data_IF_306094190461
#
_entry.id   IF_306094190461
#
_cell.length_a   1.000
_cell.length_b   1.000
_cell.length_c   1.000
_cell.angle_alpha   90.00
_cell.angle_beta   90.00
_cell.angle_gamma   90.00
#
_symmetry.space_group_name_H-M   'P 1'
#
loop_
_entity.id
_entity.type
_entity.pdbx_description
1 polymer ?
#
# COMPACT_ATOMS: atom_id res chain seq x y z
N UNK A 1 -9.02 20.32 37.31
CA UNK A 1 -9.85 20.09 36.27
C UNK A 1 -10.39 18.30 36.10
N UNK A 2 -11.39 17.97 36.32
CA UNK A 2 -11.90 16.23 36.15
C UNK A 2 -11.09 16.31 34.56
N UNK A 3 -11.14 14.80 34.72
CA UNK A 3 -11.26 14.19 33.53
C UNK A 3 -12.52 14.34 32.54
N UNK A 4 -13.98 14.20 33.68
CA UNK A 4 -14.70 14.55 32.50
C UNK A 4 -15.53 15.75 32.28
N UNK A 5 -14.92 16.88 32.69
CA UNK A 5 -14.64 18.58 32.25
C UNK A 5 -13.95 18.54 30.85
N UNK A 6 -12.97 17.91 30.81
CA UNK A 6 -12.18 17.62 29.40
C UNK A 6 -12.74 16.96 28.47
N UNK A 7 -13.40 15.42 28.90
CA UNK A 7 -14.56 14.73 27.88
C UNK A 7 -15.69 15.63 27.45
N UNK A 8 -16.50 16.04 28.51
CA UNK A 8 -17.29 17.13 27.83
C UNK A 8 -17.21 18.72 26.96
N UNK A 9 -15.87 19.00 27.08
CA UNK A 9 -15.56 20.00 26.19
C UNK A 9 -15.06 19.49 24.69
N UNK A 10 -14.65 18.37 24.93
CA UNK A 10 -14.22 17.66 23.63
C UNK A 10 -15.19 16.95 22.92
N UNK A 11 -16.56 16.60 23.80
CA UNK A 11 -17.96 16.61 22.79
C UNK A 11 -18.54 17.59 22.66
N UNK A 12 -18.18 18.72 23.00
CA UNK A 12 -19.04 19.78 22.84
C UNK A 12 -17.79 20.68 21.51
N UNK A 13 -16.92 20.55 21.39
CA UNK A 13 -15.79 20.90 20.37
C UNK A 13 -16.39 19.72 18.73
N UNK A 14 -16.86 19.12 19.07
CA UNK A 14 -17.04 18.27 17.44
C UNK A 14 -15.71 17.41 17.16
N UNK A 15 -14.67 17.67 17.76
CA UNK A 15 -13.63 16.43 18.27
C UNK A 15 -13.18 15.59 17.56
N UNK A 16 -14.42 14.53 18.53
CA UNK A 16 -14.93 13.20 18.58
C UNK A 16 -15.52 12.55 17.30
N UNK A 17 -16.64 13.77 16.80
CA UNK A 17 -17.07 13.16 15.57
C UNK A 17 -15.97 13.44 14.50
N UNK A 18 -15.36 14.58 14.15
CA UNK A 18 -13.91 14.48 13.23
C UNK A 18 -13.19 13.31 13.25
N UNK A 19 -12.80 12.95 14.38
CA UNK A 19 -11.98 11.68 14.47
C UNK A 19 -12.83 10.03 14.35
N UNK A 20 -13.86 10.03 14.76
CA UNK A 20 -14.74 9.18 13.70
C UNK A 20 -14.91 9.27 12.53
N UNK A 21 -15.02 10.43 11.52
CA UNK A 21 -15.26 10.87 10.19
C UNK A 21 -14.01 10.11 9.61
N UNK A 22 -12.89 10.59 10.40
CA UNK A 22 -11.31 9.75 9.72
C UNK A 22 -10.82 8.65 9.51
N UNK A 23 -11.28 7.88 11.09
CA UNK A 23 -11.50 6.60 10.85
C UNK A 23 -12.25 6.02 9.96
N UNK A 24 -13.64 6.46 9.33
CA UNK A 24 -14.54 5.88 8.60
C UNK A 24 -13.42 5.69 7.67
N UNK A 25 -13.34 7.02 7.10
CA UNK A 25 -13.27 6.88 5.95
C UNK A 25 -11.10 5.97 5.39
N UNK A 26 -10.58 6.47 6.48
CA UNK A 26 -9.68 4.94 6.52
C UNK A 26 -9.80 3.91 6.46
N UNK A 27 -10.81 3.12 7.33
CA UNK A 27 -11.69 1.95 7.22
C UNK A 27 -12.19 1.76 5.69
N UNK A 28 -13.02 3.14 4.48
CA UNK A 28 -13.46 2.93 3.97
C UNK A 28 -12.41 2.61 2.62
N UNK A 29 -11.14 3.61 3.02
CA UNK A 29 -10.08 3.39 1.84
C UNK A 29 -9.25 2.19 1.84
N UNK A 30 -9.49 1.14 3.04
CA UNK A 30 -9.17 -0.45 3.07
C UNK A 30 -10.28 -1.15 2.53
N UNK A 31 -11.59 -0.61 2.57
CA UNK A 31 -12.71 -1.66 2.02
C UNK A 31 -12.14 -1.17 0.54
N UNK A 32 -12.55 -0.17 -0.12
CA UNK A 32 -11.94 0.27 -1.39
C UNK A 32 -10.57 -0.63 -1.71
N UNK A 33 -9.83 -0.74 -1.41
CA UNK A 33 -8.53 -1.70 -1.96
C UNK A 33 -9.46 -3.14 -1.46
N UNK A 34 -10.09 -3.95 -0.82
CA UNK A 34 -10.24 -4.88 -0.13
C UNK A 34 -11.47 -5.16 -1.78
N UNK A 35 -11.82 -4.53 -2.05
CA UNK A 35 -13.27 -4.81 -3.29
C UNK A 35 -12.57 -4.12 -4.34
N UNK A 36 -11.71 -4.16 -5.14
CA UNK A 36 -11.31 -2.95 -5.87
C UNK A 36 -11.46 -3.20 -7.76
N UNK A 37 -12.45 -2.33 -7.84
CA UNK A 37 -12.91 -2.13 -9.49
C UNK A 37 -12.03 -2.22 -10.73
N UNK A 38 -12.00 -2.28 -11.60
CA UNK A 38 -11.30 -2.34 -12.99
C UNK A 38 -11.78 -0.83 -13.05
N UNK A 39 -10.95 0.29 -13.64
CA UNK A 39 -10.60 1.69 -14.27
C UNK A 39 -10.42 2.56 -13.83
N UNK A 40 -10.30 3.72 -14.72
CA UNK A 40 -8.99 4.69 -14.21
C UNK A 40 -10.16 5.71 -13.17
N UNK A 41 -11.49 5.48 -13.45
CA UNK A 41 -12.32 6.01 -12.31
C UNK A 41 -11.96 5.65 -10.43
N UNK A 42 -12.24 4.21 -10.94
CA UNK A 42 -11.89 3.55 -9.32
C UNK A 42 -10.20 3.60 -9.12
N UNK A 43 -9.55 3.98 -9.58
CA UNK A 43 -8.28 4.39 -9.17
C UNK A 43 -8.00 5.65 -8.39
N UNK A 44 -8.69 6.62 -9.60
CA UNK A 44 -9.09 8.08 -8.91
C UNK A 44 -9.55 8.03 -7.57
N UNK A 45 -11.19 7.44 -7.54
CA UNK A 45 -11.51 7.20 -6.44
C UNK A 45 -10.41 6.61 -4.96
N UNK A 46 -9.26 6.03 -5.09
CA UNK A 46 -8.80 5.30 -3.96
C UNK A 46 -7.93 6.52 -3.84
N UNK A 47 -7.02 6.87 -4.42
CA UNK A 47 -6.60 8.84 -4.42
C UNK A 47 -7.78 9.27 -3.79
N UNK A 48 -8.82 9.65 -4.25
CA UNK A 48 -9.83 10.52 -3.66
C UNK A 48 -9.83 10.30 -2.26
N UNK A 49 -9.90 8.90 -1.75
CA UNK A 49 -9.97 8.69 -0.07
C UNK A 49 -8.55 8.92 0.50
N UNK A 50 -7.74 8.61 -0.13
CA UNK A 50 -6.39 9.33 0.84
C UNK A 50 -6.00 10.70 0.62
N UNK A 51 -6.39 11.28 -0.49
CA UNK A 51 -6.53 13.44 0.00
C UNK A 51 -7.76 13.28 1.12
N UNK A 52 -9.13 12.91 0.96
CA UNK A 52 -10.39 12.80 1.90
C UNK A 52 -9.37 12.74 3.66
N UNK A 53 -8.43 10.93 3.84
CA UNK A 53 -8.33 11.17 5.02
C UNK A 53 -7.60 12.55 5.28
N UNK A 54 -6.47 12.79 4.54
CA UNK A 54 -5.72 13.69 4.61
C UNK A 54 -6.41 14.85 5.55
N UNK A 55 -7.35 15.51 4.56
CA UNK A 55 -8.43 16.60 4.74
C UNK A 55 -9.05 16.36 6.63
N UNK A 56 -9.36 15.14 6.56
CA UNK A 56 -10.27 14.64 7.77
C UNK A 56 -9.01 15.03 8.98
N UNK A 57 -7.90 14.42 9.09
CA UNK A 57 -7.09 14.84 9.46
C UNK A 57 -6.76 16.26 10.20
N UNK A 58 -6.60 17.30 8.82
CA UNK A 58 -6.49 18.10 9.00
C UNK A 58 -7.46 19.02 9.88
N UNK A 59 -8.84 18.64 9.45
CA UNK A 59 -9.87 19.15 10.35
C UNK A 59 -9.85 18.69 12.01
N UNK A 60 -9.72 17.10 12.32
CA UNK A 60 -9.37 17.11 13.36
C UNK A 60 -8.45 17.99 14.27
N UNK A 61 -7.17 18.13 13.67
CA UNK A 61 -6.05 19.19 13.85
C UNK A 61 -6.63 20.62 14.14
N UNK A 62 -7.34 21.06 13.03
CA UNK A 62 -7.58 22.46 13.08
C UNK A 62 -8.86 22.40 14.18
N UNK A 63 -9.36 21.64 14.51
CA UNK A 63 -10.78 21.27 15.59
C UNK A 63 -9.90 21.39 16.86
N UNK A 64 -9.15 20.58 16.91
CA UNK A 64 -8.29 20.38 18.23
C UNK A 64 -7.65 21.68 18.62
N UNK A 65 -6.83 22.78 17.62
CA UNK A 65 -5.88 23.68 17.54
C UNK A 65 -6.98 25.01 17.97
N UNK A 66 -8.39 24.99 17.66
CA UNK A 66 -9.10 26.09 17.83
C UNK A 66 -10.18 26.07 18.51
N UNK A 67 -10.09 24.72 19.27
CA UNK A 67 -10.51 24.61 21.01
C UNK A 67 -9.72 25.89 22.02
N UNK A 68 -10.30 26.71 22.37
CA UNK A 68 -9.78 27.81 23.51
C UNK A 68 -8.86 26.28 24.34
N UNK A 69 -7.61 26.50 24.70
CA UNK A 69 -6.73 26.16 25.56
C UNK A 69 -7.29 25.83 27.54
N UNK A 70 -7.45 24.55 27.71
CA UNK A 70 -7.35 24.46 29.16
C UNK A 70 -7.29 26.00 29.92
N UNK A 71 -7.67 25.66 30.69
CA UNK A 71 -7.65 26.78 31.74
C UNK A 71 -6.17 26.91 32.29
N UNK A 72 -5.58 25.39 32.25
CA UNK A 72 -3.90 25.35 32.79
C UNK A 72 -3.37 25.79 32.41
N UNK A 73 -3.58 25.71 30.78
CA UNK A 73 -2.87 25.95 29.52
C UNK A 73 -3.25 27.24 28.81
N UNK A 74 -3.93 27.92 28.84
CA UNK A 74 -4.12 29.79 28.98
C UNK A 74 -2.82 29.94 29.22
N UNK A 75 -2.39 30.17 30.36
CA UNK A 75 -0.64 30.60 30.72
C UNK A 75 0.12 30.66 29.91
N UNK A 76 0.75 29.26 29.41
CA UNK A 76 0.96 28.68 28.32
C UNK A 76 0.84 29.61 26.69
N UNK A 77 -0.23 29.93 26.72
CA UNK A 77 -0.26 30.51 25.37
C UNK A 77 0.28 31.93 24.95
N UNK A 78 0.96 32.42 25.61
CA UNK A 78 1.80 33.83 25.36
C UNK A 78 3.23 33.24 25.71
N UNK A 79 3.53 32.11 25.51
CA UNK A 79 4.50 31.60 25.96
C UNK A 79 4.95 30.79 24.51
N UNK A 80 4.19 30.81 23.48
CA UNK A 80 4.71 30.13 22.23
C UNK A 80 6.01 30.63 21.46
N UNK A 81 5.96 31.94 22.18
CA UNK A 81 7.59 32.54 21.26
C UNK A 81 8.82 32.02 22.16
N UNK A 82 8.54 31.25 23.88
CA UNK A 82 9.36 30.59 24.47
C UNK A 82 9.40 29.34 23.99
N UNK A 83 8.95 28.64 22.96
CA UNK A 83 8.97 27.26 22.27
C UNK A 83 9.90 27.50 21.51
N UNK A 84 10.40 29.01 20.91
CA UNK A 84 11.31 28.72 19.94
C UNK A 84 12.74 28.71 20.41
N UNK A 85 12.76 29.65 21.79
CA UNK A 85 13.71 29.79 22.81
C UNK A 85 14.06 27.93 23.25
N UNK A 86 12.69 27.06 23.27
CA UNK A 86 13.25 25.59 23.54
C UNK A 86 13.63 25.30 22.57
N UNK A 87 12.93 25.34 21.22
CA UNK A 87 13.71 24.74 20.02
C UNK A 87 15.07 25.09 19.56
N UNK A 88 15.19 26.50 19.87
CA UNK A 88 16.58 26.89 19.77
C UNK A 88 17.85 25.87 20.67
N UNK A 89 17.05 25.64 21.79
CA UNK A 89 18.23 24.97 23.17
C UNK A 89 17.78 23.85 22.79
N UNK A 90 16.89 23.07 21.94
CA UNK A 90 16.92 21.51 21.36
C UNK A 90 18.04 21.34 20.60
N UNK A 91 17.49 22.43 19.34
CA UNK A 91 19.30 22.67 18.16
C UNK A 91 20.49 22.40 18.80
N UNK A 92 20.57 23.55 20.23
CA UNK A 92 21.94 23.44 20.93
C UNK A 92 22.26 22.19 21.08
N UNK A 93 21.43 21.59 21.97
CA UNK A 93 21.35 20.44 22.88
C UNK A 93 22.15 19.22 21.99
N UNK A 94 21.39 18.89 20.30
CA UNK A 94 21.47 18.12 19.50
C UNK A 94 23.19 18.45 18.88
N UNK A 95 23.09 19.68 18.89
CA UNK A 95 24.35 19.93 18.26
C UNK A 95 25.67 20.27 19.06
N UNK A 96 25.74 20.31 20.42
CA UNK A 96 26.35 19.75 21.31
C UNK A 96 26.81 18.54 22.23
N UNK A 97 25.49 17.77 22.22
CA UNK A 97 25.61 16.81 22.85
C UNK A 97 25.60 15.59 21.85
N UNK A 98 25.27 15.41 20.84
CA UNK A 98 25.29 14.17 20.02
C UNK A 98 27.12 14.89 19.21
N UNK A 99 27.50 15.42 18.99
CA UNK A 99 28.72 15.04 18.60
C UNK A 99 30.05 14.83 19.68
N UNK A 100 29.37 15.27 21.36
CA UNK A 100 30.04 14.53 21.96
C UNK A 100 30.09 13.13 22.42
N UNK A 101 28.51 12.63 22.25
CA UNK A 101 28.28 11.29 22.26
C UNK A 101 29.08 10.38 21.39
N UNK A 102 29.09 10.95 20.11
CA UNK A 102 29.74 10.47 19.23
C UNK A 102 31.41 10.11 19.42
N UNK A 103 31.92 11.33 19.74
CA UNK A 103 33.03 11.02 20.10
C UNK A 103 33.65 10.21 21.56
N UNK A 104 32.77 10.56 22.23
CA UNK A 104 32.56 9.32 23.72
C UNK A 104 32.39 7.95 23.26
N UNK A 105 31.79 7.28 22.17
CA UNK A 105 31.38 6.18 20.91
C UNK A 105 33.11 5.80 20.07
N UNK A 106 33.75 6.79 20.27
CA UNK A 106 34.96 6.68 18.98
C UNK A 106 36.24 6.72 20.06
N UNK A 107 36.05 6.10 21.66
CA UNK A 107 36.86 6.02 21.93
C UNK A 107 37.88 4.76 22.77
N UNK A 108 38.95 4.37 22.38
CA UNK A 108 39.54 3.17 22.55
C UNK A 108 39.48 2.23 23.73
N UNK A 109 38.85 2.59 24.51
CA UNK A 109 38.92 2.17 25.85
C UNK A 109 37.15 0.99 26.03
N UNK A 110 36.47 1.55 25.41
CA UNK A 110 35.16 0.69 25.55
C UNK A 110 34.93 -0.39 25.13
N UNK A 111 34.81 -1.24 25.83
CA UNK A 111 33.89 -3.18 25.44
C UNK A 111 32.68 -2.83 24.55
N UNK A 112 32.67 -3.71 23.12
CA UNK A 112 31.72 -3.74 22.26
C UNK A 112 30.27 -3.69 22.61
N UNK A 113 29.67 -4.33 23.78
CA UNK A 113 28.57 -3.36 23.98
C UNK A 113 28.40 -2.45 24.43
N UNK A 114 29.35 -1.62 25.26
CA UNK A 114 28.57 -0.30 25.67
C UNK A 114 28.83 1.08 24.55
N UNK A 115 29.84 0.68 23.43
CA UNK A 115 29.90 0.99 22.43
C UNK A 115 28.85 1.38 21.54
N UNK A 116 28.07 -0.14 21.53
CA UNK A 116 26.58 0.07 20.69
C UNK A 116 25.98 0.93 21.23
N UNK A 117 25.83 -0.10 22.84
CA UNK A 117 24.56 1.32 23.69
C UNK A 117 24.63 2.37 23.16
N UNK A 118 25.70 3.16 23.50
CA UNK A 118 26.05 4.58 22.95
C UNK A 118 25.49 4.92 21.92
N UNK A 119 25.75 4.42 20.82
CA UNK A 119 25.87 4.38 19.41
C UNK A 119 24.05 4.60 18.97
N UNK A 120 23.16 3.43 19.11
CA UNK A 120 21.86 3.61 19.63
C UNK A 120 21.40 4.68 20.74
N UNK A 121 21.85 4.79 21.59
CA UNK A 121 21.25 5.79 22.31
C UNK A 121 21.42 7.22 21.38
N UNK A 122 22.63 7.80 21.38
CA UNK A 122 22.78 8.41 20.19
C UNK A 122 21.72 8.70 19.14
N UNK A 123 21.43 7.66 18.25
CA UNK A 123 20.75 7.49 17.42
C UNK A 123 19.16 7.67 17.71
N UNK A 124 18.51 6.98 18.83
CA UNK A 124 17.55 6.89 18.93
C UNK A 124 17.42 8.18 19.84
N UNK A 125 17.90 8.84 20.32
CA UNK A 125 17.72 10.55 21.33
C UNK A 125 17.58 11.43 20.08
N UNK A 126 18.89 11.34 19.14
CA UNK A 126 18.79 12.22 18.08
C UNK A 126 17.16 12.18 16.73
N UNK A 127 16.42 11.09 16.65
CA UNK A 127 15.57 10.75 15.99
C UNK A 127 14.40 11.29 16.59
N UNK A 128 14.50 10.95 17.89
CA UNK A 128 13.36 11.41 18.84
C UNK A 128 13.18 12.98 19.04
N UNK A 129 14.35 13.29 19.09
CA UNK A 129 14.58 14.84 19.49
C UNK A 129 14.06 15.59 18.36
N UNK A 130 14.69 15.08 16.55
CA UNK A 130 13.69 15.40 15.86
C UNK A 130 12.79 15.66 15.17
N UNK A 131 12.27 14.11 15.45
CA UNK A 131 10.62 14.26 15.76
C UNK A 131 9.58 15.17 16.32
N UNK A 132 10.35 15.05 17.78
CA UNK A 132 9.60 16.56 18.56
C UNK A 132 9.57 17.87 18.20
N UNK A 133 10.66 17.58 17.49
CA UNK A 133 11.52 19.23 16.92
C UNK A 133 10.44 19.97 16.24
N UNK A 134 10.41 18.61 15.22
CA UNK A 134 9.62 18.93 13.76
C UNK A 134 7.88 18.91 14.57
N UNK A 135 7.72 18.07 14.94
CA UNK A 135 6.01 18.22 15.72
C UNK A 135 5.85 19.31 16.05
N UNK A 136 6.92 19.77 16.92
CA UNK A 136 6.72 20.96 17.74
C UNK A 136 7.02 22.39 16.77
N UNK A 137 7.37 22.93 15.67
CA UNK A 137 7.90 23.42 15.15
C UNK A 137 6.48 23.74 13.57
N UNK A 138 5.88 22.41 13.62
CA UNK A 138 5.34 22.58 12.85
C UNK A 138 3.93 22.92 13.32
N UNK A 139 3.41 22.45 14.50
CA UNK A 139 2.55 23.11 15.60
C UNK A 139 2.78 24.48 16.33
N UNK A 140 3.82 24.77 16.11
CA UNK A 140 4.23 26.13 16.03
C UNK A 140 3.60 27.41 15.21
N UNK A 141 3.95 27.25 13.81
CA UNK A 141 3.80 27.03 12.64
C UNK A 141 2.67 27.51 12.38
N UNK A 142 1.84 26.50 12.79
CA UNK A 142 0.61 26.12 12.90
C UNK A 142 -0.31 27.29 13.60
N UNK A 143 0.87 27.23 14.24
CA UNK A 143 -0.65 28.12 15.93
C UNK A 143 -0.20 29.65 15.07
N UNK A 144 0.71 30.10 15.00
CA UNK A 144 1.08 31.51 14.19
C UNK A 144 0.17 31.62 12.96
N UNK A 145 0.24 30.61 12.22
CA UNK A 145 -0.56 30.66 10.98
C UNK A 145 -2.18 31.03 11.12
N UNK A 146 -2.49 30.01 12.24
CA UNK A 146 -4.06 30.88 12.74
C UNK A 146 -4.45 31.86 13.50
N UNK A 147 -3.24 32.51 14.10
CA UNK A 147 -3.14 33.84 14.69
C UNK A 147 -3.23 34.83 13.60
N UNK A 148 -2.43 34.51 12.71
CA UNK A 148 -2.44 35.31 11.55
C UNK A 148 -4.13 35.55 10.94
N UNK A 149 -4.23 34.38 10.49
CA UNK A 149 -5.97 34.19 9.78
C UNK A 149 -6.97 34.18 10.57
N UNK A 150 -6.77 34.38 12.31
CA UNK A 150 -7.55 35.29 12.92
C UNK A 150 -7.81 36.59 13.35
N UNK A 151 -6.64 36.87 13.55
CA UNK A 151 -6.52 38.28 13.01
C UNK A 151 -6.71 39.42 11.83
N UNK A 152 -6.46 38.69 10.64
CA UNK A 152 -6.91 38.82 9.43
C UNK A 152 -7.89 39.14 8.82
N UNK A 153 -8.55 37.31 8.71
CA UNK A 153 -9.27 36.61 7.71
C UNK A 153 -10.89 36.31 8.28
N UNK A 154 -11.07 35.93 9.93
CA UNK A 154 -12.27 35.38 10.22
C UNK A 154 -12.97 36.91 10.66
N UNK A 155 -12.57 38.32 10.75
CA UNK A 155 -12.99 39.77 11.22
C UNK A 155 -14.03 39.66 9.73
N UNK A 156 -13.74 39.38 9.00
CA UNK A 156 -15.10 39.16 7.86
C UNK A 156 -15.69 38.71 7.80
N UNK A 157 -17.13 38.50 7.61
CA UNK A 157 -18.41 38.12 7.73
C UNK A 157 -18.35 36.70 6.33
N UNK A 158 -18.00 37.63 5.49
CA UNK A 158 -18.30 36.78 4.19
C UNK A 158 -17.13 35.51 4.18
N UNK A 159 -16.31 35.74 4.73
CA UNK A 159 -14.90 34.09 5.04
C UNK A 159 -15.32 33.66 6.02
N UNK A 160 -16.24 34.03 6.93
CA UNK A 160 -16.82 32.94 8.02
C UNK A 160 -18.33 32.18 7.69
N UNK A 161 -18.82 32.67 6.42
CA UNK A 161 -19.75 31.93 5.84
C UNK A 161 -19.51 30.91 5.05
N UNK A 162 -18.09 31.45 4.23
CA UNK A 162 -17.53 30.66 3.31
C UNK A 162 -16.72 29.35 4.16
N UNK A 163 -15.87 29.08 5.27
CA UNK A 163 -15.60 28.34 5.84
C UNK A 163 -16.49 27.14 6.25
N UNK A 164 -17.40 27.59 6.68
CA UNK A 164 -18.89 27.15 6.86
C UNK A 164 -19.37 26.48 6.10
N UNK A 165 -19.52 26.82 4.72
CA UNK A 165 -19.77 26.17 3.78
C UNK A 165 -19.01 24.87 3.18
N UNK A 166 -17.19 25.14 3.21
CA UNK A 166 -16.32 24.62 2.83
C UNK A 166 -16.80 23.33 4.23
N UNK A 167 -16.70 23.34 4.68
CA UNK A 167 -16.80 22.59 6.53
C UNK A 167 -18.15 21.41 5.65
N UNK A 168 -19.25 21.86 5.56
CA UNK A 168 -20.69 21.00 5.18
C UNK A 168 -20.32 20.59 3.91
N UNK A 169 -19.00 21.37 3.15
CA UNK A 169 -19.17 20.37 1.78
C UNK A 169 -18.10 19.10 1.50
N UNK A 170 -17.38 19.49 2.93
CA UNK A 170 -15.71 18.49 3.27
C UNK A 170 -16.22 17.16 3.70
N UNK A 171 -17.63 17.55 4.89
CA UNK A 171 -18.08 16.61 5.41
C UNK A 171 -18.96 15.63 5.04
N UNK A 172 -19.77 16.11 3.74
CA UNK A 172 -20.87 15.96 2.76
C UNK A 172 -19.64 14.84 1.96
N UNK A 173 -18.93 15.72 0.85
CA UNK A 173 -18.28 14.59 0.40
C UNK A 173 -17.24 13.47 1.39
N UNK A 174 -17.30 13.70 2.14
CA UNK A 174 -16.51 12.50 3.15
C UNK A 174 -17.93 11.20 3.39
N UNK A 175 -18.73 11.67 3.95
CA UNK A 175 -19.87 10.76 3.96
C UNK A 175 -20.45 10.23 2.60
N UNK A 176 -20.12 11.02 1.36
CA UNK A 176 -20.81 10.65 -0.19
C UNK A 176 -19.49 9.33 -0.23
N UNK A 177 -18.34 9.55 -0.42
CA UNK A 177 -17.21 8.10 -0.12
C UNK A 177 -17.31 7.13 0.70
N UNK A 178 -17.95 7.25 2.36
CA UNK A 178 -18.27 6.20 3.20
C UNK A 178 -19.03 5.38 2.71
N UNK A 179 -20.17 5.82 2.08
CA UNK A 179 -21.84 5.57 1.22
C UNK A 179 -21.54 4.34 0.04
N UNK A 180 -20.52 5.43 -0.42
CA UNK A 180 -19.86 4.36 -2.28
C UNK A 180 -19.12 3.33 -1.17
N UNK A 181 -18.41 3.50 -0.21
CA UNK A 181 -17.53 2.41 0.34
C UNK A 181 -18.17 1.29 0.68
N UNK A 182 -19.56 1.55 1.33
CA UNK A 182 -19.94 0.85 2.24
C UNK A 182 -21.18 -0.14 0.91
N UNK A 183 -21.45 0.70 -0.28
CA UNK A 183 -22.20 0.19 -1.42
C UNK A 183 -21.00 -1.25 -1.58
N UNK A 184 -19.32 -0.73 -1.91
CA UNK A 184 -18.34 -2.00 -2.53
C UNK A 184 -18.04 -2.87 -1.64
N UNK A 185 -18.22 -2.68 -0.31
CA UNK A 185 -18.19 -3.57 0.76
C UNK A 185 -19.27 -4.61 0.76
N UNK A 186 -20.47 -4.05 0.62
CA UNK A 186 -21.64 -5.12 0.19
C UNK A 186 -21.87 -5.71 -1.05
N UNK A 187 -21.47 -4.83 -2.05
CA UNK A 187 -21.10 -5.94 -3.34
C UNK A 187 -20.14 -6.80 -3.62
N UNK A 188 -18.84 -6.68 -2.32
CA UNK A 188 -18.25 -7.96 -2.72
C UNK A 188 -17.78 -8.74 -1.00
N UNK A 189 -18.16 -8.25 -0.35
CA UNK A 189 -18.58 -9.27 1.01
C UNK A 189 -18.99 -9.92 1.02
N UNK A 190 -20.37 -9.61 0.26
CA UNK A 190 -21.70 -10.60 -0.09
C UNK A 190 -21.53 -11.09 -1.28
N UNK A 191 -20.41 -11.06 -2.02
CA UNK A 191 -20.73 -11.91 -3.37
C UNK A 191 -20.65 -13.88 -3.13
N UNK A 192 -21.55 -14.19 -3.80
CA UNK A 192 -20.78 -15.81 -3.90
C UNK A 192 -20.37 -16.55 -4.77
N UNK A 193 -20.26 -15.56 -5.75
CA UNK A 193 -19.77 -15.67 -7.47
C UNK A 193 -18.31 -16.50 -7.03
N UNK A 194 -18.08 -17.37 -7.86
CA UNK A 194 -16.53 -18.01 -7.88
C UNK A 194 -15.86 -16.97 -8.68
N UNK A 195 -14.46 -16.42 -8.40
CA UNK A 195 -13.40 -15.91 -9.32
C UNK A 195 -13.92 -16.49 -10.66
N UNK A 196 -13.27 -15.53 -12.02
CA UNK A 196 -13.70 -15.83 -12.60
C UNK A 196 -11.84 -15.09 -13.67
N UNK A 197 -11.00 -16.10 -14.27
CA UNK A 197 -10.14 -15.63 -15.15
C UNK A 197 -10.15 -14.47 -16.02
N UNK A 198 -9.79 -13.51 -15.93
CA UNK A 198 -9.17 -12.93 -17.40
C UNK A 198 -8.00 -12.36 -18.05
N UNK A 199 -7.62 -12.85 -18.89
CA UNK A 199 -6.11 -12.95 -19.82
C UNK A 199 -5.67 -11.09 -20.03
N UNK A 200 -4.70 -10.86 -19.62
CA UNK A 200 -4.29 -9.37 -19.55
C UNK A 200 -2.58 -9.63 -19.54
N UNK A 201 -2.50 -8.10 -20.37
CA UNK A 201 -1.05 -7.56 -20.45
C UNK A 201 -0.81 -6.54 -19.41
N UNK A 202 0.08 -6.53 -18.84
CA UNK A 202 0.59 -5.29 -18.04
C UNK A 202 1.35 -4.55 -19.07
N UNK A 203 0.51 -3.04 -19.03
CA UNK A 203 1.12 -1.92 -19.80
C UNK A 203 1.57 -1.18 -19.24
N UNK A 204 1.58 -0.61 -18.07
CA UNK A 204 2.88 0.40 -17.18
C UNK A 204 2.32 0.19 -15.56
N UNK A 205 3.41 0.59 -14.78
CA UNK A 205 2.74 -0.04 -13.34
C UNK A 205 3.34 1.71 -13.05
N UNK A 206 2.13 2.63 -11.93
CA UNK A 206 2.48 3.74 -11.36
C UNK A 206 2.18 3.91 -10.20
N UNK A 207 3.33 4.50 -9.58
CA UNK A 207 3.52 4.22 -7.78
C UNK A 207 4.10 5.74 -7.23
N UNK A 208 3.29 5.82 -6.41
CA UNK A 208 3.55 7.13 -5.56
C UNK A 208 3.98 6.92 -3.83
N UNK A 209 5.46 7.23 -3.07
CA UNK A 209 5.65 6.93 -1.81
C UNK A 209 5.08 7.67 -0.97
N UNK A 210 3.76 7.55 -0.36
CA UNK A 210 3.09 8.65 0.79
C UNK A 210 4.39 8.51 1.81
N UNK A 211 4.82 9.70 2.02
CA UNK A 211 4.98 10.81 3.34
C UNK A 211 4.51 10.07 4.59
N UNK A 212 5.66 9.95 5.66
CA UNK A 212 5.70 9.45 6.85
C UNK A 212 5.30 7.64 7.15
N UNK A 213 5.76 7.34 6.60
CA UNK A 213 6.20 5.60 6.46
C UNK A 213 4.66 5.01 6.33
N UNK A 214 3.50 5.68 5.78
CA UNK A 214 2.35 5.41 5.40
C UNK A 214 2.82 3.88 4.13
N UNK A 215 3.44 3.91 3.44
CA UNK A 215 4.42 2.80 2.64
C UNK A 215 3.63 3.86 0.99
N UNK A 216 3.57 2.65 0.29
CA UNK A 216 3.65 2.86 -1.34
C UNK A 216 2.46 2.28 -2.41
N UNK A 217 1.92 3.53 -2.81
CA UNK A 217 0.58 3.25 -3.37
C UNK A 217 0.81 3.14 -5.22
N UNK A 218 0.15 2.14 -5.11
CA UNK A 218 0.59 1.69 -6.94
C UNK A 218 -0.62 1.08 -7.53
N UNK A 219 -0.61 1.55 -8.84
CA UNK A 219 -1.71 1.26 -9.57
C UNK A 219 -1.43 0.58 -10.97
N UNK A 220 -1.65 -0.32 -11.71
CA UNK A 220 -1.27 -0.70 -12.85
C UNK A 220 -2.30 -0.80 -13.73
N UNK A 221 -1.97 -0.42 -14.71
CA UNK A 221 -2.70 -0.14 -16.18
C UNK A 221 -2.48 -1.94 -17.28
N UNK A 222 -3.40 -2.12 -17.26
CA UNK A 222 -3.62 -3.32 -18.15
C UNK A 222 -4.42 -3.49 -19.24
N UNK A 223 -3.99 -3.81 -20.19
CA UNK A 223 -4.65 -4.37 -21.41
C UNK A 223 -4.88 -5.90 -21.58
N UNK A 224 -6.13 -5.07 -21.72
CA UNK A 224 -7.75 -6.35 -21.47
C UNK A 224 -8.08 -6.40 -23.02
N UNK A 225 -8.94 -7.15 -23.43
CA UNK A 225 -9.92 -6.73 -24.89
C UNK A 225 -10.84 -5.81 -24.49
N UNK A 226 -11.33 -5.47 -23.28
CA UNK A 226 -12.03 -4.06 -23.53
C UNK A 226 -11.46 -2.98 -23.75
N UNK A 227 -10.15 -3.10 -23.90
CA UNK A 227 -9.09 -1.85 -23.54
C UNK A 227 -8.53 -1.47 -22.53
N UNK A 228 -7.72 -0.89 -22.22
CA UNK A 228 -7.14 -0.36 -21.19
C UNK A 228 -7.78 0.05 -19.86
N UNK A 229 -7.66 -0.93 -18.46
CA UNK A 229 -8.29 -0.82 -17.39
C UNK A 229 -6.87 -0.63 -16.47
N UNK A 230 -7.03 0.69 -15.73
CA UNK A 230 -6.08 0.93 -14.46
C UNK A 230 -6.74 -0.23 -13.18
N UNK A 231 -5.91 -0.83 -12.53
CA UNK A 231 -6.26 -1.26 -11.42
C UNK A 231 -5.12 -1.37 -9.89
N UNK A 232 -5.94 -0.84 -8.71
CA UNK A 232 -4.84 -0.29 -7.63
C UNK A 232 -4.18 -1.82 -7.43
N UNK A 233 -3.11 -1.84 -6.79
CA UNK A 233 -2.26 -2.82 -6.46
C UNK A 233 -1.89 -3.25 -4.86
N UNK A 234 -2.38 -4.08 -4.56
CA UNK A 234 -2.24 -4.74 -3.13
C UNK A 234 -1.20 -5.70 -2.62
N UNK A 235 0.13 -5.82 -2.30
CA UNK A 235 1.10 -6.26 -1.79
C UNK A 235 0.64 -7.76 -1.85
N UNK A 236 -0.25 -7.61 -0.44
CA UNK A 236 -0.06 -8.90 -0.33
C UNK A 236 -1.27 -9.89 -0.60
N UNK A 237 -2.00 -9.76 -2.26
CA UNK A 237 -2.98 -10.04 -3.15
C UNK A 237 -2.26 -10.19 -4.38
N UNK A 238 -1.60 -9.34 -4.60
CA UNK A 238 -0.47 -9.15 -5.73
C UNK A 238 0.45 -9.63 -6.40
N UNK A 239 1.16 -10.34 -7.50
CA UNK A 239 2.32 -10.70 -8.14
C UNK A 239 3.17 -9.66 -8.96
N UNK A 240 2.18 -8.58 -8.37
CA UNK A 240 3.02 -7.43 -9.59
C UNK A 240 3.21 -6.04 -8.38
N UNK A 241 4.20 -5.83 -8.54
CA UNK A 241 5.11 -4.61 -7.70
C UNK A 241 5.82 -3.61 -9.03
N UNK A 242 5.99 -2.57 -8.81
CA UNK A 242 6.81 -1.97 -9.58
C UNK A 242 7.70 -1.86 -9.79
N UNK A 243 8.63 -2.68 -9.05
CA UNK A 243 10.27 -3.19 -8.85
C UNK A 243 10.45 -4.78 -10.02
N UNK A 244 9.14 -5.27 -10.08
CA UNK A 244 9.71 -6.68 -10.00
C UNK A 244 8.94 -7.15 -11.64
N UNK A 245 8.13 -5.75 -12.28
CA UNK A 245 7.26 -6.16 -13.17
C UNK A 245 7.45 -4.95 -14.56
N UNK A 246 7.63 -5.56 -16.04
CA UNK A 246 7.53 -4.74 -17.04
C UNK A 246 6.79 -4.84 -17.88
N UNK A 247 6.67 -4.16 -18.74
CA UNK A 247 5.53 -3.53 -19.55
C UNK A 247 5.80 -4.81 -21.08
N UNK A 248 4.19 -5.87 -20.73
CA UNK A 248 4.36 -6.90 -21.75
C UNK A 248 4.14 -8.19 -21.09
N UNK A 249 4.29 -8.29 -19.48
CA UNK A 249 4.20 -9.20 -18.87
C UNK A 249 3.05 -9.74 -18.87
N UNK A 250 2.50 -10.57 -19.15
CA UNK A 250 1.01 -11.63 -19.29
C UNK A 250 0.95 -11.57 -17.57
N UNK A 251 -0.43 -11.42 -17.55
CA UNK A 251 -1.14 -11.66 -16.59
C UNK A 251 -2.34 -12.13 -16.39
N UNK A 252 -2.55 -13.39 -15.17
CA UNK A 252 -4.18 -13.76 -15.31
C UNK A 252 -4.95 -12.84 -14.25
N UNK A 253 -5.91 -11.83 -14.50
CA UNK A 253 -6.59 -11.44 -13.21
C UNK A 253 -8.27 -11.72 -13.01
N UNK A 254 -8.07 -12.13 -11.48
CA UNK A 254 -8.89 -12.47 -10.90
C UNK A 254 -10.38 -12.06 -10.65
N UNK A 255 -11.40 -12.23 -11.32
CA UNK A 255 -12.50 -10.75 -11.32
C UNK A 255 -13.56 -11.84 -10.66
N UNK A 256 -14.36 -11.33 -9.76
CA UNK A 256 -15.79 -11.56 -9.09
C UNK A 256 -17.00 -10.48 -10.17
N UNK A 257 -18.11 -11.39 -9.82
CA UNK A 257 -19.18 -10.95 -10.68
C UNK A 257 -19.79 -9.86 -9.86
N UNK A 258 -19.37 -9.83 -8.78
CA UNK A 258 -20.14 -8.75 -7.65
C UNK A 258 -21.68 -9.19 -7.59
N UNK A 259 -21.97 -8.95 -5.77
CA UNK A 259 -23.48 -9.34 -5.75
C UNK A 259 -24.17 -8.49 -6.72
N UNK A 260 -24.37 -6.87 -6.70
CA UNK A 260 -24.58 -5.82 -8.05
C UNK A 260 -24.57 -6.26 -8.96
N UNK A 261 -23.89 -6.95 -9.83
CA UNK A 261 -22.95 -7.08 -10.81
C UNK A 261 -22.19 -6.02 -11.26
N UNK A 262 -21.44 -5.72 -10.25
CA UNK A 262 -20.49 -4.39 -10.48
C UNK A 262 -19.42 -5.48 -10.50
N UNK A 263 -18.25 -6.02 -11.16
CA UNK A 263 -17.17 -6.81 -11.27
C UNK A 263 -16.34 -6.22 -10.62
N UNK A 264 -15.58 -6.89 -9.75
CA UNK A 264 -14.53 -6.20 -8.83
C UNK A 264 -13.16 -7.63 -8.92
N UNK A 265 -12.01 -6.91 -8.59
CA UNK A 265 -10.90 -7.45 -8.73
C UNK A 265 -10.09 -8.03 -7.44
N UNK A 266 -9.62 -9.49 -7.49
CA UNK A 266 -9.58 -10.30 -6.29
C UNK A 266 -8.16 -10.26 -5.86
N UNK A 267 -7.56 -10.57 -7.02
CA UNK A 267 -6.19 -10.65 -7.18
C UNK A 267 -5.55 -10.55 -8.86
N UNK A 268 -4.31 -10.33 -9.08
CA UNK A 268 -3.15 -10.24 -10.14
C UNK A 268 -2.32 -11.41 -10.12
N UNK A 269 -2.14 -12.17 -10.59
CA UNK A 269 -1.11 -12.73 -11.05
C UNK A 269 -0.37 -12.99 -12.28
N UNK A 270 0.61 -13.13 -12.53
CA UNK A 270 1.86 -13.49 -13.13
C UNK A 270 0.89 -14.94 -14.46
N UNK A 271 0.77 -14.89 -14.92
CA UNK A 271 0.48 -15.61 -16.16
C UNK A 271 1.70 -16.24 -16.59
N UNK A 272 2.00 -17.59 -15.54
CA UNK A 272 3.39 -18.53 -15.66
C UNK A 272 3.84 -19.12 -17.14
N UNK A 273 2.43 -19.38 -17.29
CA UNK A 273 2.01 -20.55 -18.80
C UNK A 273 2.19 -19.38 -19.98
N UNK A 274 1.82 -18.75 -20.14
CA UNK A 274 1.86 -17.47 -21.48
C UNK A 274 3.15 -16.99 -21.45
N UNK A 275 3.82 -16.84 -20.08
CA UNK A 275 5.12 -16.06 -20.07
C UNK A 275 6.07 -16.91 -20.52
N UNK A 276 5.89 -17.88 -20.30
CA UNK A 276 6.76 -19.38 -20.40
C UNK A 276 7.30 -19.62 -21.83
N UNK A 277 5.44 -19.86 -22.43
CA UNK A 277 5.44 -19.95 -24.09
C UNK A 277 5.58 -18.52 -24.97
N UNK A 278 5.94 -17.41 -24.26
CA UNK A 278 6.53 -16.05 -25.16
C UNK A 278 8.17 -16.28 -24.81
N UNK A 279 8.51 -16.94 -23.94
CA UNK A 279 10.04 -17.01 -23.60
C UNK A 279 10.76 -18.30 -24.42
N UNK A 280 9.58 -18.87 -24.83
CA UNK A 280 10.40 -20.36 -25.41
C UNK A 280 9.99 -20.04 -27.21
N UNK A 281 9.01 -19.14 -27.35
CA UNK A 281 9.10 -18.39 -28.67
C UNK A 281 10.16 -18.32 -29.15
N UNK A 282 11.06 -17.08 -28.50
CA UNK A 282 12.11 -16.48 -28.51
C UNK A 282 13.60 -17.10 -27.85
N UNK A 283 13.23 -18.14 -27.17
CA UNK A 283 14.18 -18.52 -26.96
C UNK A 283 13.69 -20.31 -26.71
N UNK A 284 13.78 -21.24 -27.84
CA UNK A 284 13.42 -22.66 -27.40
C UNK A 284 14.26 -23.49 -26.96
N UNK A 285 15.48 -23.30 -26.63
CA UNK A 285 16.26 -23.73 -25.57
C UNK A 285 16.63 -23.69 -24.14
N UNK A 286 15.74 -22.98 -23.81
CA UNK A 286 15.23 -22.71 -22.53
C UNK A 286 15.09 -23.47 -21.28
N UNK A 287 15.75 -24.33 -20.89
CA UNK A 287 15.85 -25.49 -20.19
C UNK A 287 14.72 -25.49 -19.01
N UNK A 288 15.26 -24.24 -17.93
CA UNK A 288 14.24 -24.08 -16.73
C UNK A 288 12.87 -23.48 -17.24
N UNK A 289 13.21 -22.60 -17.99
CA UNK A 289 11.75 -22.24 -18.45
C UNK A 289 10.79 -23.25 -18.84
N UNK A 290 11.07 -24.22 -20.17
CA UNK A 290 10.34 -25.73 -20.44
C UNK A 290 10.11 -26.35 -19.23
N UNK A 291 10.97 -26.26 -18.58
CA UNK A 291 10.67 -27.44 -17.20
C UNK A 291 9.46 -26.59 -16.56
N UNK A 292 9.58 -25.44 -16.50
CA UNK A 292 8.55 -24.73 -15.56
C UNK A 292 7.26 -24.41 -16.21
N UNK A 293 7.16 -24.67 -17.61
CA UNK A 293 5.97 -24.70 -18.67
C UNK A 293 5.33 -26.29 -18.15
N UNK A 294 5.75 -27.21 -18.26
CA UNK A 294 5.75 -28.75 -18.07
C UNK A 294 5.26 -28.25 -16.65
N UNK A 295 5.80 -28.01 -15.83
CA UNK A 295 4.52 -28.36 -13.99
C UNK A 295 3.60 -27.64 -14.27
N UNK A 296 3.72 -26.23 -15.11
CA UNK A 296 1.94 -25.63 -14.76
C UNK A 296 1.18 -26.57 -16.26
N UNK A 297 1.39 -27.27 -17.02
CA UNK A 297 0.78 -28.04 -18.11
C UNK A 297 0.45 -29.16 -17.17
N UNK A 298 1.28 -29.99 -15.94
CA UNK A 298 0.72 -30.92 -15.49
C UNK A 298 -0.35 -30.41 -14.53
N UNK A 299 -0.63 -29.54 -14.05
CA UNK A 299 -1.11 -28.82 -12.93
C UNK A 299 -2.35 -28.57 -13.44
N UNK A 300 -2.33 -28.21 -14.43
CA UNK A 300 -3.75 -27.87 -15.26
C UNK A 300 -4.07 -29.11 -16.07
N UNK A 301 -3.65 -30.15 -15.97
CA UNK A 301 -4.14 -31.78 -16.49
C UNK A 301 -4.22 -31.64 -18.21
N UNK A 302 -3.03 -30.86 -18.84
CA UNK A 302 -2.95 -30.58 -19.75
C UNK A 302 -1.79 -31.40 -20.77
N UNK A 303 -2.28 -32.73 -20.65
CA UNK A 303 -1.55 -34.14 -20.95
C UNK A 303 -1.03 -34.15 -22.07
N UNK A 304 -1.54 -33.96 -23.06
CA UNK A 304 -1.19 -33.63 -24.64
C UNK A 304 -0.13 -32.61 -24.77
N UNK A 305 -0.17 -31.79 -23.83
CA UNK A 305 0.89 -30.60 -24.33
C UNK A 305 2.24 -30.57 -23.43
N UNK A 306 1.85 -31.41 -21.77
CA UNK A 306 3.03 -32.11 -21.52
C UNK A 306 4.13 -32.73 -22.42
N UNK A 307 3.39 -33.64 -22.72
CA UNK A 307 4.28 -34.29 -23.76
C UNK A 307 5.00 -33.94 -25.16
N UNK A 308 4.16 -33.08 -25.54
CA UNK A 308 5.18 -32.42 -26.49
C UNK A 308 6.26 -31.40 -26.50
N UNK A 309 5.82 -30.91 -24.92
CA UNK A 309 7.39 -29.79 -24.60
C UNK A 309 8.14 -30.86 -23.70
N UNK A 310 7.61 -32.17 -23.11
CA UNK A 310 8.74 -33.20 -23.03
C UNK A 310 9.66 -33.61 -24.33
N UNK A 311 9.21 -34.11 -25.20
CA UNK A 311 9.55 -34.47 -26.66
C UNK A 311 10.62 -33.02 -27.11
N UNK A 312 10.02 -31.91 -27.03
CA UNK A 312 10.91 -31.04 -27.57
C UNK A 312 12.14 -30.62 -26.42
N UNK A 313 12.09 -30.93 -25.18
CA UNK A 313 13.11 -30.94 -24.27
C UNK A 313 13.95 -31.97 -24.34
N UNK A 314 13.73 -33.23 -24.96
CA UNK A 314 14.61 -34.01 -25.58
C UNK A 314 15.53 -33.53 -26.38
N UNK A 315 14.60 -33.29 -27.30
CA UNK A 315 15.78 -32.49 -28.45
C UNK A 315 16.44 -31.86 -28.20
N UNK A 316 16.50 -31.05 -27.83
CA UNK A 316 17.63 -29.75 -26.82
C UNK A 316 18.44 -30.06 -25.79
N UNK A 317 18.02 -31.43 -25.12
CA UNK A 317 18.74 -31.77 -23.72
C UNK A 317 18.78 -33.48 -23.31
N UNK A 318 19.19 -33.84 -24.29
CA UNK A 318 18.85 -35.50 -24.78
C UNK A 318 19.72 -36.17 -23.28
N UNK A 319 20.72 -35.49 -22.53
CA UNK A 319 21.14 -36.44 -21.43
C UNK A 319 20.10 -35.88 -20.27
N UNK A 320 19.31 -35.57 -20.33
CA UNK A 320 18.36 -35.15 -18.92
C UNK A 320 17.41 -35.67 -18.75
N UNK A 321 17.82 -37.61 -18.92
CA UNK A 321 16.71 -37.86 -18.69
C UNK A 321 16.18 -38.70 -16.75
N UNK A 322 16.68 -37.94 -16.17
CA UNK A 322 16.76 -38.00 -14.92
C UNK A 322 15.00 -37.02 -14.51
N UNK A 323 15.18 -36.27 -15.22
CA UNK A 323 13.86 -35.01 -15.59
C UNK A 323 12.46 -36.12 -16.26
N UNK A 324 13.07 -36.32 -17.18
CA UNK A 324 11.62 -37.54 -17.79
C UNK A 324 10.97 -38.82 -16.98
N UNK A 325 12.04 -39.51 -16.28
CA UNK A 325 12.04 -40.60 -15.58
C UNK A 325 10.84 -39.98 -14.05
N UNK A 326 10.96 -38.79 -13.28
CA UNK A 326 10.09 -38.06 -12.78
C UNK A 326 8.76 -38.05 -13.28
N UNK A 327 8.67 -37.21 -13.88
CA UNK A 327 7.84 -36.61 -15.08
C UNK A 327 6.75 -37.87 -15.33
N UNK A 328 7.36 -39.10 -15.97
CA UNK A 328 6.69 -40.22 -16.78
C UNK A 328 5.94 -41.43 -14.95
N UNK A 329 6.75 -40.61 -14.07
CA UNK A 329 6.52 -41.13 -12.88
C UNK A 329 4.86 -40.46 -12.13
N UNK A 330 5.03 -39.00 -12.48
CA UNK A 330 3.70 -38.50 -12.43
C UNK A 330 2.38 -38.52 -13.04
N UNK A 331 3.20 -39.01 -14.52
CA UNK A 331 2.21 -39.07 -15.42
C UNK A 331 1.36 -40.60 -14.81
N UNK A 332 2.37 -41.24 -14.79
CA UNK A 332 1.41 -42.75 -14.22
C UNK A 332 0.65 -42.83 -13.35
N UNK A 333 1.03 -42.21 -12.27
CA UNK A 333 0.29 -41.47 -10.95
C UNK A 333 -1.09 -40.89 -11.12
N UNK A 334 -0.86 -40.01 -12.54
CA UNK A 334 -2.07 -39.17 -12.62
C UNK A 334 -2.92 -40.31 -13.76
N UNK A 335 -2.78 -41.59 -13.68
CA UNK A 335 -3.71 -42.75 -14.89
C UNK A 335 -2.71 -42.56 -16.90
N UNK A 336 -2.05 -41.66 -16.84
CA UNK A 336 -1.36 -41.33 -18.05
C UNK A 336 -0.17 -42.63 -18.63
N UNK A 337 -0.81 -43.80 -18.37
CA UNK A 337 -0.04 -44.76 -18.70
C UNK A 337 1.20 -45.00 -19.68
N UNK A 338 0.14 -44.68 -20.88
CA UNK A 338 0.43 -44.58 -22.33
C UNK A 338 1.63 -43.30 -22.41
N UNK A 339 1.25 -42.13 -22.12
CA UNK A 339 2.31 -40.96 -21.77
C UNK A 339 3.76 -41.18 -21.22
N UNK A 340 3.33 -41.87 -20.23
CA UNK A 340 4.31 -42.17 -19.35
C UNK A 340 5.52 -43.39 -19.54
N UNK A 341 5.00 -44.57 -20.83
CA UNK A 341 5.63 -45.12 -21.02
C UNK A 341 6.44 -44.16 -22.13
N UNK A 342 5.89 -43.83 -23.24
CA UNK A 342 6.81 -43.25 -24.47
C UNK A 342 7.95 -41.67 -23.76
N UNK A 343 7.56 -41.13 -22.56
CA UNK A 343 8.40 -40.84 -21.75
C UNK A 343 10.09 -41.51 -21.49
N UNK A 344 9.69 -42.70 -21.08
CA UNK A 344 10.52 -43.61 -20.39
C UNK A 344 11.25 -43.89 -21.63
N UNK A 345 10.77 -44.39 -22.62
CA UNK A 345 11.73 -44.38 -23.95
C UNK A 345 12.38 -43.69 -23.68
N UNK A 346 11.91 -42.40 -24.36
CA UNK A 346 13.03 -41.26 -24.66
C UNK A 346 14.04 -40.64 -23.20
N UNK A 347 13.76 -41.46 -22.57
CA UNK A 347 14.91 -41.26 -21.67
C UNK A 347 15.49 -41.99 -21.48
N UNK A 348 15.58 -43.18 -22.23
CA UNK A 348 17.02 -44.26 -22.36
C UNK A 348 17.50 -43.95 -24.26
N UNK A 349 17.88 -43.33 -24.62
CA UNK A 349 18.59 -43.40 -25.91
C UNK A 349 19.32 -44.37 -26.16
#
# INVERSE_FOLDING_TARGET
>A
MSVLDLVRRLLRTRVPSAAILSALVLHFHGVAGAYRLPGAWYAAFGHAGLALFALSVLLVVHRIATTTPPAPLRPLAPHGTNFILLGAVDLAILSLITPVLRAAAGAPLQDPVSRRALESAAGLSGLALVAIFTIGAVVTAWILLLQILDATVLRIRAVRSLARLLDRVVVGVLLAYCLAGTVLAYNGAFDPSPPTYRPATLRSISSIRLPFGLGRHASAELLTERGVERVLLIPARDQLWPDSANAGLPLRVEVHRGLLGIPWVQAIAIDTRRQSEQILEALPAAAATRKTLIAALVEEGRWSDVRAHAEAHVRHYPGDGDYLLSLATRLRAAGRTADAVALERLARP
#
